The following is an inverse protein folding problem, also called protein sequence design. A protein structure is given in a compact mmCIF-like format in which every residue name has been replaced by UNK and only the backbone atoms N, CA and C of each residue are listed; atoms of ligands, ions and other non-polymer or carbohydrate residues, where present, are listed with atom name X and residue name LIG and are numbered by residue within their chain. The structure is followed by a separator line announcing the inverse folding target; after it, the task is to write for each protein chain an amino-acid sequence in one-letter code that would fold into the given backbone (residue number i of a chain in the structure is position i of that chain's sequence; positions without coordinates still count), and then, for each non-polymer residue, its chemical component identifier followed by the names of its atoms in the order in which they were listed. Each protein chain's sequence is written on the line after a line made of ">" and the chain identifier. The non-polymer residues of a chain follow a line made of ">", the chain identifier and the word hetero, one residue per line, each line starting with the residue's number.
data_IF_938733175253
#
_entry.id   IF_938733175253
#
_cell.length_a   1.000
_cell.length_b   1.000
_cell.length_c   1.000
_cell.angle_alpha   90.00
_cell.angle_beta   90.00
_cell.angle_gamma   90.00
#
_symmetry.space_group_name_H-M   'P 1'
#
loop_
_entity.id
_entity.type
_entity.pdbx_description
1 polymer ?
#
# COMPACT_ATOMS: atom_id res chain seq x y z
N UNK A 1 -14.52 19.13 -26.61
CA UNK A 1 -13.92 19.67 -27.61
C UNK A 1 -12.33 20.07 -25.74
N UNK A 2 -10.96 19.36 -25.87
CA UNK A 2 -10.16 19.02 -26.82
C UNK A 2 -9.31 17.54 -25.94
N UNK A 3 -9.84 16.26 -26.11
CA UNK A 3 -9.08 15.29 -26.03
C UNK A 3 -7.30 15.23 -26.82
N UNK A 4 -6.12 15.84 -25.79
CA UNK A 4 -5.32 16.26 -26.14
C UNK A 4 -4.65 14.71 -26.93
N UNK A 5 -4.19 14.78 -28.15
CA UNK A 5 -3.57 13.70 -28.77
C UNK A 5 -2.25 13.18 -28.21
N UNK A 6 -1.78 13.30 -26.94
CA UNK A 6 -0.68 12.80 -26.49
C UNK A 6 -1.41 11.21 -25.84
N UNK A 7 -2.22 10.74 -26.34
CA UNK A 7 -2.50 9.37 -25.70
C UNK A 7 -1.90 8.44 -26.97
N UNK A 8 -1.53 8.73 -27.69
CA UNK A 8 -0.40 7.46 -28.49
C UNK A 8 0.71 7.24 -29.16
N UNK A 9 1.49 8.10 -28.26
CA UNK A 9 2.73 8.67 -28.75
C UNK A 9 3.74 8.24 -27.52
N UNK A 10 3.54 7.49 -26.42
CA UNK A 10 4.28 7.32 -25.47
C UNK A 10 4.97 5.91 -25.36
N UNK A 11 4.59 4.97 -25.83
CA UNK A 11 5.10 3.47 -26.03
C UNK A 11 7.07 3.93 -26.71
N UNK A 12 7.78 4.95 -26.94
CA UNK A 12 8.86 5.60 -27.41
C UNK A 12 10.07 6.08 -26.98
N UNK A 13 9.83 6.80 -25.45
CA UNK A 13 10.65 7.23 -24.59
C UNK A 13 10.88 6.61 -23.14
N UNK A 14 10.82 5.95 -22.66
CA UNK A 14 11.25 5.17 -21.84
C UNK A 14 12.54 4.76 -22.31
N UNK A 15 13.73 5.08 -21.55
CA UNK A 15 15.03 4.01 -21.94
C UNK A 15 15.06 2.92 -21.79
N UNK A 16 15.69 2.04 -22.41
CA UNK A 16 15.76 0.05 -21.75
C UNK A 16 15.68 -0.10 -20.59
N UNK A 17 16.45 0.92 -19.68
CA UNK A 17 16.96 0.89 -18.63
C UNK A 17 16.81 1.41 -17.06
N UNK A 18 15.38 2.48 -17.72
CA UNK A 18 15.09 3.68 -16.59
C UNK A 18 13.75 3.63 -16.58
N UNK A 19 13.38 3.08 -15.41
CA UNK A 19 11.39 3.13 -14.70
C UNK A 19 11.40 4.31 -14.70
N UNK A 20 12.00 5.49 -15.21
CA UNK A 20 11.51 6.90 -15.05
C UNK A 20 11.44 7.89 -16.03
N UNK A 21 10.92 8.99 -16.50
CA UNK A 21 10.74 9.37 -17.91
C UNK A 21 11.39 10.53 -18.17
N UNK A 22 12.10 10.25 -19.19
CA UNK A 22 13.01 11.23 -19.82
C UNK A 22 13.00 13.10 -19.80
N UNK A 23 11.52 13.37 -20.02
CA UNK A 23 10.76 14.47 -19.76
C UNK A 23 10.04 15.04 -19.02
N UNK A 24 9.09 14.51 -17.84
CA UNK A 24 8.42 14.86 -16.97
C UNK A 24 9.02 14.33 -15.51
N UNK A 25 10.26 13.46 -15.81
CA UNK A 25 10.73 12.93 -14.84
C UNK A 25 9.76 12.41 -13.78
N UNK A 26 8.64 11.88 -14.15
CA UNK A 26 7.70 11.00 -13.31
C UNK A 26 7.67 9.40 -13.55
N UNK A 27 7.62 9.03 -12.64
CA UNK A 27 7.66 7.23 -12.94
C UNK A 27 6.58 6.93 -13.55
N UNK A 28 6.63 6.01 -14.17
CA UNK A 28 6.04 5.09 -15.41
C UNK A 28 4.56 5.13 -14.44
N UNK A 29 4.47 5.32 -12.98
CA UNK A 29 2.90 5.21 -12.57
C UNK A 29 2.33 6.31 -12.77
N UNK A 30 3.09 7.73 -13.31
CA UNK A 30 2.37 8.78 -13.34
C UNK A 30 1.83 8.84 -14.94
N UNK A 31 2.04 7.66 -15.71
CA UNK A 31 1.99 8.13 -17.32
C UNK A 31 0.66 6.56 -17.82
N UNK A 32 1.02 5.34 -16.65
CA UNK A 32 0.14 4.20 -17.02
C UNK A 32 -0.56 3.69 -15.92
N UNK A 33 -2.13 3.90 -15.75
CA UNK A 33 -2.70 3.38 -15.04
C UNK A 33 -2.97 1.75 -15.34
N UNK A 34 -2.42 1.21 -15.01
CA UNK A 34 -3.29 -0.10 -15.04
C UNK A 34 -4.55 -0.55 -14.83
N UNK A 35 -4.91 -2.11 -15.57
CA UNK A 35 -6.16 -2.28 -15.33
C UNK A 35 -6.29 -2.87 -14.46
N UNK A 36 -7.58 -2.95 -13.70
CA UNK A 36 -8.20 -3.31 -12.45
C UNK A 36 -7.88 -5.07 -12.32
N UNK A 37 -7.36 -5.46 -13.62
CA UNK A 37 -7.28 -7.44 -13.46
C UNK A 37 -5.45 -6.98 -13.40
N UNK A 38 -5.32 -5.81 -13.66
CA UNK A 38 -3.43 -6.03 -12.95
C UNK A 38 -3.18 -5.54 -11.24
N UNK A 39 -4.59 -4.57 -11.21
CA UNK A 39 -3.96 -4.42 -9.81
C UNK A 39 -4.61 -5.70 -9.10
N UNK A 40 -5.64 -6.51 -9.48
CA UNK A 40 -5.85 -7.61 -8.39
C UNK A 40 -4.81 -8.45 -8.74
N UNK A 41 -4.24 -8.87 -10.02
CA UNK A 41 -2.67 -10.10 -9.70
C UNK A 41 -1.67 -9.37 -9.01
N UNK A 42 -1.49 -7.88 -8.97
CA UNK A 42 -0.73 -7.12 -7.86
C UNK A 42 -0.40 -7.68 -6.39
N UNK A 43 -1.98 -7.59 -6.30
CA UNK A 43 -2.40 -7.77 -4.51
C UNK A 43 -2.19 -9.21 -4.35
N UNK A 44 -2.87 -9.79 -5.30
CA UNK A 44 -2.80 -11.01 -5.18
C UNK A 44 -1.99 -12.09 -5.29
N UNK A 45 -0.44 -11.48 -5.96
CA UNK A 45 0.48 -11.86 -5.36
C UNK A 45 1.19 -11.67 -4.44
N UNK A 46 0.82 -10.45 -3.75
CA UNK A 46 1.41 -10.12 -2.64
C UNK A 46 1.22 -10.99 -1.41
N UNK A 47 -0.46 -11.01 -1.63
CA UNK A 47 -1.39 -11.81 -0.05
C UNK A 47 -1.00 -13.10 -0.06
N UNK A 48 -1.03 -13.69 -1.70
CA UNK A 48 -0.18 -15.15 -1.76
C UNK A 48 0.70 -15.46 -0.80
N UNK A 49 0.48 -17.11 -0.07
CA UNK A 49 1.02 -17.30 0.69
C UNK A 49 1.70 -16.76 1.85
N UNK A 50 0.94 -15.91 2.33
CA UNK A 50 1.14 -15.14 3.67
C UNK A 50 -0.39 -15.38 4.34
N UNK A 51 -0.52 -15.16 5.02
CA UNK A 51 -1.54 -15.49 6.33
C UNK A 51 -3.07 -14.25 5.70
N UNK A 52 -3.00 -13.73 4.76
CA UNK A 52 -4.07 -13.05 4.09
C UNK A 52 -4.64 -14.19 2.82
N UNK A 53 -4.26 -15.11 2.49
CA UNK A 53 -4.53 -15.79 1.49
C UNK A 53 -5.40 -16.25 1.33
N UNK A 54 -6.18 -15.74 2.30
CA UNK A 54 -7.96 -16.06 2.09
C UNK A 54 -8.45 -14.82 1.70
N UNK A 55 -7.86 -13.67 1.14
CA UNK A 55 -8.41 -12.38 0.62
C UNK A 55 -8.26 -12.80 -1.04
N UNK A 56 -7.72 -13.82 -1.48
CA UNK A 56 -7.19 -14.01 -3.00
C UNK A 56 -7.90 -15.47 -3.20
N UNK A 57 -7.88 -15.55 -4.44
CA UNK A 57 -8.35 -16.75 -5.05
C UNK A 57 -7.16 -17.40 -6.10
N UNK A 58 -7.68 -18.57 -6.49
CA UNK A 58 -6.89 -19.11 -7.54
C UNK A 58 -7.65 -18.64 -8.80
N UNK A 59 -7.25 -18.69 -9.94
CA UNK A 59 -7.73 -18.16 -11.02
C UNK A 59 -8.08 -19.57 -11.75
N UNK A 60 -8.79 -20.06 -12.31
CA UNK A 60 -9.42 -21.19 -13.22
C UNK A 60 -8.30 -21.58 -14.36
N UNK A 61 -7.85 -22.61 -14.75
CA UNK A 61 -7.27 -22.98 -15.97
C UNK A 61 -5.70 -22.17 -15.89
N UNK A 62 -5.45 -21.41 -15.15
CA UNK A 62 -4.25 -20.78 -15.27
C UNK A 62 -2.49 -21.30 -14.45
N UNK A 63 -1.63 -20.94 -14.69
CA UNK A 63 -0.13 -21.25 -13.81
C UNK A 63 -0.58 -21.19 -12.73
N UNK A 64 -1.16 -21.25 -11.91
CA UNK A 64 -1.39 -21.25 -10.11
C UNK A 64 -1.34 -19.46 -9.75
N UNK A 65 -1.12 -18.84 -10.36
CA UNK A 65 -1.55 -17.04 -10.24
C UNK A 65 -2.52 -16.94 -9.63
N UNK A 66 -3.09 -16.29 -7.91
CA UNK A 66 -3.72 -15.69 -7.49
C UNK A 66 -3.88 -14.81 -7.66
N UNK A 67 -5.33 -14.33 -7.74
CA UNK A 67 -5.99 -12.67 -7.70
C UNK A 67 -6.82 -12.14 -6.32
N UNK A 68 -6.46 -11.09 -6.19
CA UNK A 68 -7.34 -10.29 -5.13
C UNK A 68 -8.86 -10.39 -5.13
N UNK A 69 -9.24 -10.58 -4.05
CA UNK A 69 -10.67 -10.92 -4.60
C UNK A 69 -11.49 -8.91 -3.44
N UNK A 70 -11.31 -8.51 -4.80
CA UNK A 70 -11.55 -7.37 -4.38
C UNK A 70 -12.66 -6.95 -3.84
N UNK A 71 -13.14 -6.44 -2.76
CA UNK A 71 -14.55 -6.19 -2.70
C UNK A 71 -14.89 -4.94 -3.44
N UNK A 72 -15.63 -5.33 -4.34
CA UNK A 72 -16.61 -3.76 -4.75
C UNK A 72 -17.36 -3.37 -4.54
N UNK A 73 -17.95 -2.75 -3.82
CA UNK A 73 -19.23 -1.75 -2.95
C UNK A 73 -20.11 -0.81 -4.01
N UNK A 74 -21.32 -1.28 -4.15
CA UNK A 74 -22.65 -0.63 -5.13
C UNK A 74 -23.58 0.18 -3.92
N UNK A 75 -23.94 1.14 -3.96
CA UNK A 75 -24.75 2.21 -2.61
C UNK A 75 -25.93 2.35 -4.28
N UNK A 76 -26.70 1.74 -4.05
CA UNK A 76 -28.23 2.29 -4.81
C UNK A 76 -29.44 3.01 -3.93
N UNK A 77 -29.03 4.24 -3.88
CA UNK A 77 -30.31 5.39 -3.18
C UNK A 77 -31.57 5.69 -3.97
N UNK A 78 -32.49 5.21 -3.57
CA UNK A 78 -33.85 5.38 -4.39
C UNK A 78 -33.47 6.96 -4.31
N UNK A 79 -34.58 7.68 -4.99
CA UNK A 79 -34.91 8.92 -5.77
C UNK A 79 -36.21 9.09 -5.66
N UNK A 80 -37.00 9.12 -4.82
CA UNK A 80 -38.42 9.39 -4.42
C UNK A 80 -38.76 10.56 -5.24
N UNK A 81 -38.85 10.45 -6.26
CA UNK A 81 -40.07 11.68 -7.28
C UNK A 81 -41.13 11.33 -7.10
N UNK A 82 -42.06 12.23 -7.10
CA UNK A 82 -43.56 11.98 -7.76
C UNK A 82 -44.27 11.54 -8.73
N UNK A 83 -43.08 11.26 -9.84
CA UNK A 83 -43.80 10.63 -11.12
C UNK A 83 -42.94 9.73 -11.96
N UNK A 84 -41.52 9.33 -11.37
CA UNK A 84 -41.09 8.50 -11.95
C UNK A 84 -40.18 7.31 -10.12
N UNK A 85 -40.03 6.41 -9.85
CA UNK A 85 -38.96 6.27 -9.19
C UNK A 85 -37.40 5.91 -9.90
N UNK A 86 -36.64 7.24 -9.68
CA UNK A 86 -34.99 6.86 -10.40
C UNK A 86 -34.23 6.71 -8.91
N UNK A 87 -33.32 5.74 -9.75
CA UNK A 87 -32.01 5.50 -8.20
C UNK A 87 -30.64 5.70 -8.72
N UNK A 88 -30.48 6.72 -7.60
CA UNK A 88 -28.61 6.90 -7.49
C UNK A 88 -27.62 5.96 -7.34
N UNK A 89 -27.15 5.41 -8.15
CA UNK A 89 -26.28 4.40 -8.44
C UNK A 89 -24.53 4.74 -7.70
N UNK A 90 -23.82 4.46 -6.74
CA UNK A 90 -22.49 5.06 -6.75
C UNK A 90 -22.07 3.81 -6.61
N UNK A 91 -21.06 3.38 -7.27
CA UNK A 91 -20.16 2.31 -7.34
C UNK A 91 -18.40 2.93 -6.61
N UNK A 92 -18.19 2.31 -5.67
CA UNK A 92 -16.75 1.83 -4.69
C UNK A 92 -16.11 0.74 -5.44
N UNK A 93 -14.74 1.35 -6.22
CA UNK A 93 -14.08 0.67 -6.59
C UNK A 93 -13.19 -0.89 -6.25
N UNK A 94 -13.15 -0.01 -4.79
CA UNK A 94 -12.75 -0.63 -3.45
C UNK A 94 -13.29 -0.50 -1.87
N UNK A 95 -13.90 -1.44 -1.49
CA UNK A 95 -13.99 -1.24 0.37
C UNK A 95 -13.53 -2.24 1.03
N UNK A 96 -13.25 -2.44 2.52
CA UNK A 96 -12.40 -3.09 3.41
C UNK A 96 -13.49 -4.48 3.36
N UNK A 97 -12.54 -5.19 3.01
CA UNK A 97 -12.58 -6.94 3.20
C UNK A 97 -14.06 -7.21 4.49
N UNK A 98 -14.61 -8.27 4.34
CA UNK A 98 -15.23 -8.82 5.33
C UNK A 98 -16.39 -7.81 6.58
N UNK A 99 -16.81 -6.53 5.70
CA UNK A 99 -17.58 -5.37 6.53
C UNK A 99 -19.10 -5.68 6.15
N UNK A 100 -20.03 -5.86 7.21
CA UNK A 100 -21.37 -5.35 6.66
C UNK A 100 -21.45 -3.86 5.55
N UNK A 101 -22.81 -4.01 5.01
CA UNK A 101 -22.73 -2.59 3.96
C UNK A 101 -23.04 -1.38 4.90
N UNK A 102 -23.46 -1.63 6.31
CA UNK A 102 -23.38 -0.09 7.14
C UNK A 102 -22.26 -0.16 7.18
N UNK A 103 -21.63 -0.89 7.91
CA UNK A 103 -20.22 -0.40 8.43
C UNK A 103 -19.14 -0.01 7.26
N UNK A 104 -19.14 -0.52 6.28
CA UNK A 104 -18.68 0.06 5.16
C UNK A 104 -19.19 1.57 4.52
N UNK A 105 -20.26 1.89 4.82
CA UNK A 105 -21.45 3.29 4.10
C UNK A 105 -20.06 4.05 5.19
N UNK A 106 -20.07 3.85 6.38
CA UNK A 106 -19.63 4.83 7.61
C UNK A 106 -18.23 5.11 7.66
N UNK A 107 -17.30 3.82 7.07
CA UNK A 107 -16.17 4.08 6.60
C UNK A 107 -15.63 4.92 5.73
N UNK A 108 -16.26 4.72 4.67
CA UNK A 108 -16.58 5.57 3.55
C UNK A 108 -16.57 6.77 3.95
N UNK A 109 -17.97 7.29 4.47
CA UNK A 109 -18.16 8.65 5.46
C UNK A 109 -16.86 9.20 5.83
N UNK A 110 -16.00 8.75 6.58
CA UNK A 110 -14.74 9.36 7.33
C UNK A 110 -13.55 9.07 6.49
N UNK A 111 -13.79 9.14 5.28
CA UNK A 111 -12.94 9.27 3.88
C UNK A 111 -12.84 10.63 3.44
N UNK A 112 -11.44 11.52 3.13
CA UNK A 112 -12.31 12.70 2.23
C UNK A 112 -12.91 12.19 1.05
N UNK A 113 -13.70 13.27 0.52
CA UNK A 113 -14.62 12.99 -0.49
C UNK A 113 -13.99 12.85 -1.78
N UNK A 114 -12.96 13.63 -1.88
CA UNK A 114 -11.61 14.06 -3.32
C UNK A 114 -10.86 12.78 -3.15
N UNK A 115 -10.93 11.68 -1.68
CA UNK A 115 -9.93 10.61 -1.78
C UNK A 115 -10.92 8.99 -1.86
N UNK A 116 -12.43 9.23 -1.81
CA UNK A 116 -13.20 8.05 -2.13
C UNK A 116 -12.90 7.43 -3.44
N UNK A 117 -12.76 6.03 -3.48
CA UNK A 117 -12.58 5.24 -4.68
C UNK A 117 -13.76 5.09 -5.59
N UNK A 118 -14.10 5.76 -5.10
CA UNK A 118 -15.68 6.41 -6.61
C UNK A 118 -15.31 5.78 -8.13
N UNK A 119 -15.74 5.12 -8.97
CA UNK A 119 -15.47 4.49 -10.22
C UNK A 119 -15.90 6.13 -10.75
N UNK A 120 -15.12 5.99 -11.97
CA UNK A 120 -14.71 7.41 -12.46
C UNK A 120 -14.33 8.72 -11.74
N UNK A 121 -14.12 8.61 -10.82
CA UNK A 121 -13.67 9.88 -9.98
C UNK A 121 -12.00 9.83 -9.83
N UNK A 122 -11.50 11.39 -9.55
CA UNK A 122 -10.42 11.42 -9.02
C UNK A 122 -9.97 10.79 -7.62
N UNK A 123 -10.76 10.32 -7.12
CA UNK A 123 -10.16 9.60 -5.67
C UNK A 123 -10.03 8.38 -6.25
N UNK A 124 -10.87 7.25 -7.25
CA UNK A 124 -10.72 5.82 -7.92
C UNK A 124 -9.05 6.34 -8.15
N UNK A 125 -8.63 7.00 -9.06
CA UNK A 125 -7.32 7.34 -9.97
C UNK A 125 -6.01 7.48 -8.37
N UNK A 126 -6.53 8.36 -7.56
CA UNK A 126 -5.71 8.73 -6.39
C UNK A 126 -5.52 7.05 -6.05
N UNK A 127 -6.25 6.16 -5.67
CA UNK A 127 -6.30 4.87 -5.19
C UNK A 127 -4.91 3.99 -5.97
N UNK A 128 -5.76 3.87 -7.32
CA UNK A 128 -4.75 2.99 -8.21
C UNK A 128 -3.03 3.77 -8.45
N UNK A 129 -2.80 5.04 -8.48
CA UNK A 129 -1.90 5.50 -8.31
C UNK A 129 -0.84 5.48 -6.60
N UNK A 130 -1.69 5.27 -5.56
CA UNK A 130 -1.25 4.58 -3.85
C UNK A 130 -0.66 3.11 -4.27
N UNK A 131 -1.42 2.23 -4.99
CA UNK A 131 -1.23 1.10 -5.43
C UNK A 131 -0.30 0.93 -6.10
N UNK A 132 0.26 1.50 -7.12
CA UNK A 132 1.69 1.39 -7.96
C UNK A 132 2.72 1.83 -7.13
N UNK A 133 2.54 3.14 -6.29
CA UNK A 133 3.53 3.13 -5.70
C UNK A 133 4.06 2.69 -4.00
N UNK A 134 3.02 2.41 -3.88
CA UNK A 134 3.16 1.30 -2.40
C UNK A 134 3.48 0.76 -2.39
N UNK A 135 2.70 -0.49 -3.30
CA UNK A 135 3.09 -1.80 -3.57
C UNK A 135 4.18 -1.57 -5.36
N UNK A 136 5.07 -1.67 -5.49
CA UNK A 136 5.41 -1.96 -7.05
C UNK A 136 5.53 -3.38 -6.80
N UNK A 137 5.43 -3.56 -8.31
CA UNK A 137 5.27 -5.41 -8.90
C UNK A 137 6.96 -5.83 -8.38
N UNK A 138 7.86 -4.83 -9.16
CA UNK A 138 9.47 -5.36 -8.74
C UNK A 138 9.76 -5.12 -7.54
N UNK A 139 8.92 -4.94 -6.52
CA UNK A 139 9.74 -5.20 -5.18
C UNK A 139 9.29 -6.28 -4.87
N UNK A 140 8.69 -7.17 -5.23
CA UNK A 140 8.21 -8.66 -5.40
C UNK A 140 8.59 -9.64 -5.92
N UNK A 141 8.56 -9.55 -7.42
CA UNK A 141 8.63 -10.33 -7.69
C UNK A 141 10.11 -10.07 -9.17
N UNK A 142 10.46 -11.28 -8.84
CA UNK A 142 12.19 -11.20 -9.54
C UNK A 142 11.69 -11.14 -10.89
N UNK A 143 11.23 -11.59 -11.28
CA UNK A 143 10.97 -11.45 -13.26
C UNK A 143 10.63 -10.14 -13.90
N UNK A 144 10.51 -9.43 -12.89
CA UNK A 144 9.70 -7.92 -12.90
C UNK A 144 10.87 -7.27 -12.36
N UNK A 145 12.14 -7.05 -12.16
CA UNK A 145 13.10 -6.57 -12.22
C UNK A 145 14.13 -7.00 -13.47
N UNK A 146 14.95 -5.67 -13.56
CA UNK A 146 16.20 -5.91 -14.41
C UNK A 146 17.37 -6.65 -14.23
N UNK A 147 17.64 -7.29 -15.10
CA UNK A 147 19.07 -8.26 -14.52
C UNK A 147 19.91 -8.75 -13.34
N UNK A 148 18.69 -8.83 -12.54
CA UNK A 148 19.11 -10.16 -11.38
C UNK A 148 19.81 -10.91 -12.21
N UNK A 149 20.78 -11.57 -11.17
CA UNK A 149 21.45 -12.67 -11.34
C UNK A 149 20.71 -14.10 -10.43
N UNK A 150 20.74 -15.10 -10.98
CA UNK A 150 19.62 -16.62 -10.14
C UNK A 150 20.10 -16.00 -8.47
N UNK A 151 21.21 -15.75 -7.78
CA UNK A 151 22.20 -15.55 -6.77
C UNK A 151 21.21 -14.22 -6.28
N UNK A 152 20.68 -13.41 -6.85
CA UNK A 152 19.94 -12.19 -6.38
C UNK A 152 18.47 -12.36 -6.51
N UNK A 153 18.08 -12.86 -7.28
CA UNK A 153 16.68 -12.93 -8.05
C UNK A 153 16.02 -13.93 -6.22
N UNK A 154 17.15 -15.48 -5.67
CA UNK A 154 16.94 -16.31 -4.65
C UNK A 154 16.80 -15.03 -3.36
N UNK A 155 17.55 -14.32 -3.08
CA UNK A 155 17.86 -13.56 -2.23
C UNK A 155 16.57 -12.73 -1.74
N UNK A 156 15.98 -11.97 -2.88
CA UNK A 156 14.45 -11.08 -3.37
C UNK A 156 13.38 -12.32 -2.89
N UNK A 157 13.67 -13.56 -3.20
CA UNK A 157 12.46 -14.33 -3.01
C UNK A 157 12.29 -14.48 -1.27
N UNK A 158 13.88 -14.60 -0.63
CA UNK A 158 13.82 -14.81 0.48
C UNK A 158 13.33 -14.15 1.10
N UNK A 159 14.06 -12.32 0.79
CA UNK A 159 13.43 -11.33 1.32
C UNK A 159 12.19 -11.37 1.28
N UNK A 160 11.34 -11.03 -0.21
CA UNK A 160 9.46 -11.76 -0.07
C UNK A 160 9.17 -12.75 1.09
N UNK A 161 9.93 -13.63 1.39
CA UNK A 161 8.83 -14.75 2.24
C UNK A 161 8.91 -13.66 3.59
N UNK A 162 10.14 -13.53 3.98
CA UNK A 162 10.53 -12.81 5.21
C UNK A 162 9.41 -12.20 5.18
N UNK A 163 8.86 -10.65 4.52
CA UNK A 163 8.68 -9.96 5.14
C UNK A 163 6.93 -10.18 5.29
N UNK A 164 6.66 -11.40 4.36
CA UNK A 164 5.15 -12.08 4.07
C UNK A 164 4.89 -12.54 5.64
N UNK A 165 5.84 -13.11 6.13
CA UNK A 165 5.76 -13.76 7.52
C UNK A 165 6.01 -12.45 8.66
N UNK A 166 6.63 -11.43 8.64
CA UNK A 166 6.92 -10.58 9.66
C UNK A 166 6.67 -9.38 9.65
N UNK A 167 6.24 -8.93 8.61
CA UNK A 167 6.02 -7.60 8.64
C UNK A 167 4.61 -7.36 7.71
N UNK A 168 4.30 -8.10 6.92
CA UNK A 168 2.82 -7.67 5.71
C UNK A 168 1.91 -7.79 6.95
N UNK A 169 0.69 -6.63 6.59
CA UNK A 169 -0.41 -6.85 6.88
C UNK A 169 -1.51 -5.98 6.44
N UNK A 170 -2.86 -6.75 6.76
CA UNK A 170 -4.26 -6.01 6.38
C UNK A 170 -5.06 -5.48 7.03
N UNK A 171 -5.33 -4.04 7.20
CA UNK A 171 -5.86 -3.72 8.43
C UNK A 171 -7.43 -4.08 7.99
N UNK A 172 -7.35 -3.97 9.49
CA UNK A 172 -9.07 -4.86 10.00
C UNK A 172 -10.04 -3.69 10.11
N UNK A 173 -11.45 -3.61 9.77
CA UNK A 173 -12.19 -2.45 10.33
C UNK A 173 -13.21 -3.14 11.14
N UNK A 174 -13.47 -2.22 12.32
CA UNK A 174 -14.49 -2.73 13.06
C UNK A 174 -14.64 -1.56 14.17
N UNK A 175 -16.05 -1.64 15.08
CA UNK A 175 -15.94 -0.30 15.85
C UNK A 175 -14.83 -0.63 16.98
N UNK A 176 -14.82 0.41 17.84
CA UNK A 176 -13.54 0.63 18.90
C UNK A 176 -14.30 -0.56 19.78
N UNK A 177 -12.89 -1.17 20.37
CA UNK A 177 -13.21 -2.81 21.01
C UNK A 177 -13.92 -4.00 20.60
N UNK A 178 -14.09 -3.84 19.13
CA UNK A 178 -14.50 -5.54 18.62
C UNK A 178 -13.28 -5.61 17.88
N UNK A 179 -12.05 -5.03 17.69
CA UNK A 179 -10.84 -5.26 16.56
C UNK A 179 -10.80 -6.95 17.21
N UNK A 180 -10.97 -7.50 16.76
CA UNK A 180 -9.98 -9.48 16.42
C UNK A 180 -10.95 -10.38 16.82
N UNK A 181 -12.64 -9.89 17.10
CA UNK A 181 -13.38 -10.45 17.76
C UNK A 181 -13.39 -11.67 16.65
N UNK A 182 -12.88 -12.38 15.32
CA UNK A 182 -13.28 -13.11 14.74
C UNK A 182 -12.22 -13.97 15.33
N UNK A 183 -11.37 -14.11 15.56
CA UNK A 183 -10.14 -14.85 16.26
C UNK A 183 -10.30 -15.23 17.31
N UNK A 184 -11.04 -14.95 18.15
CA UNK A 184 -11.51 -15.29 19.83
C UNK A 184 -12.08 -16.77 19.72
N UNK A 185 -12.94 -16.66 18.85
CA UNK A 185 -13.86 -17.89 18.69
C UNK A 185 -13.40 -19.31 18.14
N UNK A 186 -12.17 -19.38 17.49
CA UNK A 186 -11.60 -20.46 17.47
C UNK A 186 -10.38 -20.48 18.64
N UNK A 187 -10.43 -20.51 19.39
CA UNK A 187 -9.75 -20.48 21.00
C UNK A 187 -10.09 -20.83 22.17
N UNK A 188 -11.55 -20.97 21.86
CA UNK A 188 -12.37 -21.58 22.76
C UNK A 188 -12.53 -22.61 22.97
N UNK A 189 -11.50 -23.69 22.37
CA UNK A 189 -12.24 -25.27 22.80
C UNK A 189 -10.25 -26.00 23.44
N UNK A 190 -9.63 -24.98 23.95
CA UNK A 190 -8.59 -25.78 24.67
C UNK A 190 -8.99 -25.46 26.32
N UNK A 191 -9.24 -27.12 27.34
CA UNK A 191 -9.34 -27.29 28.07
C UNK A 191 -8.01 -26.24 29.62
N UNK A 192 -9.04 -25.68 30.07
CA UNK A 192 -8.41 -24.89 31.68
C UNK A 192 -8.63 -26.06 32.96
N UNK A 193 -7.82 -25.87 33.96
CA UNK A 193 -7.73 -27.09 35.27
C UNK A 193 -8.47 -25.93 35.80
N UNK A 194 -8.75 -26.63 37.14
CA UNK A 194 -9.67 -25.64 38.05
C UNK A 194 -8.68 -25.41 38.89
N UNK A 195 -8.80 -23.90 39.56
CA UNK A 195 -8.49 -23.58 40.92
C UNK A 195 -9.47 -23.04 41.56
N UNK A 196 -9.81 -23.57 42.68
CA UNK A 196 -10.52 -23.37 43.77
C UNK A 196 -10.45 -21.94 44.49
N UNK A 197 -11.70 -20.94 45.09
CA UNK A 197 -11.17 -20.08 46.04
C UNK A 197 -12.36 -19.10 46.21
N UNK A 198 -13.36 -19.54 46.95
CA UNK A 198 -13.62 -19.30 48.04
C UNK A 198 -15.03 -17.59 47.19
N UNK A 199 -16.24 -18.14 48.35
CA UNK A 199 -17.37 -16.97 48.27
C UNK A 199 -17.20 -15.96 49.28
N UNK A 200 -17.91 -15.42 49.36
CA UNK A 200 -18.58 -14.45 50.16
C UNK A 200 -19.26 -13.21 49.57
N UNK A 201 -20.47 -12.89 50.06
CA UNK A 201 -21.51 -12.05 49.38
C UNK A 201 -21.59 -10.80 49.67
N UNK A 202 -22.38 -10.00 48.56
CA UNK A 202 -22.91 -8.65 49.56
C UNK A 202 -21.67 -7.40 49.23
N UNK A 203 -22.04 -6.57 48.20
CA UNK A 203 -21.74 -5.01 48.81
C UNK A 203 -22.27 -3.98 47.08
N UNK A 204 -23.65 -3.42 47.14
CA UNK A 204 -23.97 -2.78 46.48
C UNK A 204 -23.00 -1.62 45.61
N UNK A 205 -22.27 -1.94 44.84
CA UNK A 205 -21.76 -0.33 44.62
C UNK A 205 -21.78 -0.90 42.72
N UNK A 206 -22.53 0.35 42.31
CA UNK A 206 -22.98 0.75 40.88
C UNK A 206 -21.90 0.37 39.96
N UNK A 207 -21.98 -0.23 38.92
CA UNK A 207 -21.37 -0.43 37.64
C UNK A 207 -20.93 0.97 37.28
N UNK A 208 -20.12 1.74 37.65
CA UNK A 208 -19.77 2.84 36.65
C UNK A 208 -19.26 2.19 35.65
N UNK A 209 -20.34 1.90 34.35
CA UNK A 209 -19.32 1.87 33.19
C UNK A 209 -18.17 2.95 32.76
N UNK A 210 -17.19 3.34 33.12
CA UNK A 210 -15.84 3.70 32.55
C UNK A 210 -16.08 3.27 31.06
N UNK A 211 -16.79 3.88 29.99
CA UNK A 211 -16.45 4.49 28.76
C UNK A 211 -15.18 3.56 28.59
N UNK A 212 -14.47 2.81 27.80
CA UNK A 212 -13.53 2.86 27.64
C UNK A 212 -13.13 3.83 26.59
N UNK A 213 -12.22 4.70 26.48
CA UNK A 213 -12.33 6.19 25.55
C UNK A 213 -10.95 5.72 24.89
N UNK A 214 -11.57 5.64 23.11
CA UNK A 214 -10.60 4.81 22.86
C UNK A 214 -10.11 6.21 21.98
N UNK A 215 -8.90 6.20 21.88
CA UNK A 215 -7.61 7.25 21.26
C UNK A 215 -6.79 6.40 19.96
N UNK A 216 -7.01 7.65 18.42
CA UNK A 216 -6.50 7.26 17.39
C UNK A 216 -4.67 7.12 17.69
N UNK A 217 -4.01 6.39 17.26
CA UNK A 217 -2.78 6.01 17.84
C UNK A 217 -2.22 7.17 16.69
N UNK A 218 -2.63 8.13 15.97
CA UNK A 218 -2.28 8.73 14.49
C UNK A 218 -2.13 10.27 15.56
N UNK A 219 -3.55 10.41 15.08
CA UNK A 219 -3.65 11.60 15.78
C UNK A 219 -3.75 12.47 17.17
N UNK A 220 -3.61 11.25 18.27
CA UNK A 220 -3.97 11.10 19.26
C UNK A 220 -5.57 11.68 19.78
N UNK A 221 -6.71 12.05 19.03
CA UNK A 221 -7.73 12.47 19.22
C UNK A 221 -8.68 11.39 19.73
N UNK A 222 -10.03 11.17 19.90
CA UNK A 222 -10.63 10.57 20.56
C UNK A 222 -11.23 10.06 19.21
N UNK A 223 -11.62 8.01 18.82
CA UNK A 223 -12.44 7.58 18.12
C UNK A 223 -13.68 7.37 18.68
N UNK A 224 -15.16 8.02 18.28
CA UNK A 224 -15.95 7.73 18.93
C UNK A 224 -16.90 6.15 18.97
N UNK A 225 -17.61 5.57 19.80
CA UNK A 225 -17.60 4.18 19.46
C UNK A 225 -18.45 3.92 18.30
N UNK A 226 -18.92 4.36 17.57
CA UNK A 226 -20.23 3.91 16.44
C UNK A 226 -19.66 4.47 15.48
N UNK A 227 -18.24 4.74 15.19
CA UNK A 227 -17.30 5.26 13.68
C UNK A 227 -16.35 4.03 13.59
N UNK A 228 -16.56 3.70 12.40
CA UNK A 228 -15.37 2.60 12.27
C UNK A 228 -13.82 3.24 12.49
N UNK A 229 -13.54 1.69 13.14
CA UNK A 229 -11.80 2.17 13.32
C UNK A 229 -10.91 0.74 12.49
N UNK A 230 -9.97 1.77 12.24
CA UNK A 230 -8.54 0.54 11.63
C UNK A 230 -7.86 0.10 12.78
N UNK A 231 -7.81 -1.33 12.69
CA UNK A 231 -6.50 -2.47 13.35
C UNK A 231 -5.52 -2.58 12.46
N UNK A 232 -4.67 -2.69 13.43
CA UNK A 232 -3.43 -3.25 12.87
C UNK A 232 -3.31 -4.78 13.48
N UNK A 233 -3.45 -6.00 13.40
CA UNK A 233 -3.08 -7.19 14.09
C UNK A 233 -1.37 -7.17 14.65
N UNK A 234 -0.47 -6.38 13.87
CA UNK A 234 1.26 -6.75 14.11
C UNK A 234 1.20 -5.47 15.09
N UNK A 235 0.40 -4.82 15.09
CA UNK A 235 0.53 -3.45 16.29
C UNK A 235 -0.59 -3.86 17.60
N UNK A 236 -1.07 -5.04 17.49
CA UNK A 236 -1.99 -5.55 18.97
C UNK A 236 -3.21 -4.52 18.77
N UNK A 237 -4.40 -5.63 19.36
CA UNK A 237 -5.75 -5.29 19.20
C UNK A 237 -6.40 -4.00 20.20
N UNK A 238 -5.24 -3.05 20.90
CA UNK A 238 -5.38 -1.85 21.60
C UNK A 238 -4.85 -0.45 20.99
N UNK A 239 -4.72 -0.86 19.97
CA UNK A 239 -4.06 0.37 18.72
C UNK A 239 -4.89 0.39 17.78
N UNK A 240 -5.97 1.64 17.56
CA UNK A 240 -6.23 1.59 16.68
C UNK A 240 -6.24 3.25 15.74
N UNK A 241 -6.79 3.16 14.51
CA UNK A 241 -6.91 4.56 13.57
C UNK A 241 -8.10 4.81 12.50
N UNK A 242 -8.07 6.36 12.96
CA UNK A 242 -9.04 6.63 12.45
C UNK A 242 -9.09 6.38 10.26
N UNK A 243 -10.23 5.96 10.00
CA UNK A 243 -9.42 5.48 8.42
C UNK A 243 -8.66 6.42 7.40
N UNK A 244 -8.76 7.71 8.07
CA UNK A 244 -7.68 8.85 7.56
C UNK A 244 -6.44 8.81 7.93
N UNK A 245 -6.26 8.38 9.39
CA UNK A 245 -5.10 8.31 9.92
C UNK A 245 -4.45 7.32 9.81
N UNK A 246 -4.67 6.15 8.95
CA UNK A 246 -3.88 4.89 8.97
C UNK A 246 -3.37 5.42 7.54
N UNK A 247 -2.05 5.86 7.91
CA UNK A 247 -1.13 6.27 6.91
C UNK A 247 0.37 5.89 7.21
N UNK A 248 1.19 5.72 5.63
CA UNK A 248 2.22 5.17 6.34
C UNK A 248 3.06 5.93 7.08
N UNK A 249 4.11 6.10 7.83
CA UNK A 249 5.10 7.14 8.99
C UNK A 249 5.96 8.00 8.16
N UNK A 250 6.19 7.62 6.65
CA UNK A 250 7.46 8.24 5.72
C UNK A 250 6.73 8.89 5.10
N UNK A 251 5.68 8.72 4.43
CA UNK A 251 5.80 9.41 2.81
C UNK A 251 3.77 10.16 3.15
N UNK A 252 3.22 9.27 4.61
CA UNK A 252 1.81 10.27 5.35
C UNK A 252 0.90 10.04 4.30
N UNK A 253 0.90 9.05 2.88
CA UNK A 253 0.06 8.66 2.21
C UNK A 253 -1.08 7.89 2.81
N UNK A 254 -2.22 7.74 2.94
CA UNK A 254 -3.27 6.40 3.52
C UNK A 254 -2.30 4.92 2.73
N UNK A 255 -2.55 4.15 3.25
CA UNK A 255 -2.10 2.56 3.39
C UNK A 255 -3.29 2.21 2.23
N UNK A 256 -2.90 1.94 0.91
CA UNK A 256 -3.61 1.41 0.40
C UNK A 256 -4.32 0.26 0.64
N UNK A 257 -5.33 -0.24 0.33
CA UNK A 257 -6.14 -1.10 0.33
C UNK A 257 -6.23 -1.36 2.02
N UNK A 258 -6.00 -0.76 2.63
CA UNK A 258 -5.40 -1.16 3.79
C UNK A 258 -4.21 -2.40 4.53
N UNK A 259 -3.58 -2.26 3.24
CA UNK A 259 -1.85 -3.20 3.00
C UNK A 259 -0.83 -2.13 3.86
N UNK A 260 -0.16 -3.05 4.96
CA UNK A 260 0.62 -2.14 5.63
C UNK A 260 1.61 -3.56 6.00
N UNK A 261 2.86 -2.37 6.45
CA UNK A 261 3.93 -2.97 6.48
C UNK A 261 4.27 -2.76 7.96
N UNK A 262 4.47 -3.59 9.31
CA UNK A 262 4.81 -3.19 10.36
C UNK A 262 6.51 -3.32 11.07
N UNK A 263 6.82 -2.23 11.08
CA UNK A 263 8.23 -2.18 11.50
C UNK A 263 8.19 -0.90 12.56
N UNK A 264 8.75 -1.28 13.81
CA UNK A 264 9.74 -0.44 14.97
C UNK A 264 8.38 0.20 15.50
N UNK A 265 7.38 -0.04 16.05
CA UNK A 265 6.02 0.07 16.38
C UNK A 265 5.48 1.05 15.38
N UNK A 266 5.65 1.39 13.99
CA UNK A 266 4.94 2.26 13.28
C UNK A 266 4.33 1.51 11.90
N UNK A 267 3.42 2.11 11.58
CA UNK A 267 3.05 1.94 9.92
C UNK A 267 3.59 2.29 8.47
N UNK A 268 3.82 1.31 7.85
CA UNK A 268 4.75 1.91 6.38
C UNK A 268 4.17 1.10 5.23
N UNK A 269 4.24 1.67 4.40
CA UNK A 269 3.75 1.04 3.04
C UNK A 269 5.19 0.14 3.02
N UNK A 270 4.56 -0.62 1.49
CA UNK A 270 5.44 -1.82 1.10
C UNK A 270 7.12 -1.25 0.52
N UNK A 271 6.82 0.25 -0.20
CA UNK A 271 7.82 0.86 -0.82
C UNK A 271 8.97 0.85 0.39
N UNK A 272 8.03 1.93 1.11
CA UNK A 272 8.80 2.75 2.17
C UNK A 272 9.70 1.74 3.83
N UNK A 273 9.10 0.31 3.38
CA UNK A 273 9.54 -0.50 4.30
C UNK A 273 10.46 -1.38 3.86
N UNK A 274 10.83 -1.66 2.44
CA UNK A 274 11.70 -2.76 1.80
C UNK A 274 12.59 -1.28 1.64
N UNK A 275 12.44 0.08 1.58
CA UNK A 275 13.54 0.88 1.31
C UNK A 275 14.56 0.95 2.78
N UNK A 276 13.86 0.73 4.00
CA UNK A 276 14.50 0.42 5.24
C UNK A 276 15.70 -0.96 5.19
N UNK A 277 15.08 -1.67 4.80
CA UNK A 277 15.86 -3.26 4.53
C UNK A 277 16.83 -3.27 3.57
N UNK A 278 16.46 -2.93 2.25
CA UNK A 278 17.61 -2.86 1.01
C UNK A 278 17.40 -0.89 0.24
N UNK A 279 18.59 -0.92 -0.16
CA UNK A 279 19.13 0.04 -1.31
C UNK A 279 17.99 0.52 -2.26
N UNK A 280 17.20 1.35 -2.45
CA UNK A 280 16.63 1.66 -3.80
C UNK A 280 17.47 2.37 -4.52
N UNK A 281 17.60 2.01 -5.96
CA UNK A 281 18.38 2.61 -7.27
C UNK A 281 17.88 3.65 -7.66
N UNK A 282 18.39 4.98 -7.51
CA UNK A 282 17.48 5.86 -7.62
C UNK A 282 17.42 6.30 -9.28
N UNK A 283 18.34 5.50 -10.09
CA UNK A 283 18.17 5.22 -11.70
C UNK A 283 17.10 4.70 -12.11
N UNK A 284 16.45 3.64 -11.36
CA UNK A 284 16.12 2.54 -12.05
C UNK A 284 14.56 2.09 -10.99
N UNK A 285 14.62 2.52 -10.01
CA UNK A 285 13.63 2.73 -8.81
C UNK A 285 13.48 1.12 -8.24
N UNK A 286 14.45 0.53 -8.48
CA UNK A 286 14.45 -1.01 -7.83
C UNK A 286 15.14 -1.23 -7.02
N UNK A 287 15.08 -1.55 -6.12
CA UNK A 287 15.90 -2.82 -5.00
C UNK A 287 16.76 -2.97 -5.16
N UNK A 288 18.47 -2.81 -4.63
CA UNK A 288 19.71 -3.08 -5.23
C UNK A 288 19.63 -4.40 -4.32
N UNK A 289 20.46 -5.44 -4.46
CA UNK A 289 20.55 -6.84 -4.03
C UNK A 289 21.73 -7.10 -4.12
N UNK A 290 23.02 -6.74 -5.00
CA UNK A 290 23.84 -6.63 -5.05
C UNK A 290 24.45 -5.56 -3.91
N UNK A 291 25.89 -6.21 -3.29
CA UNK A 291 26.69 -5.59 -2.50
C UNK A 291 27.52 -4.37 -3.35
N UNK A 292 27.55 -4.39 -4.72
CA UNK A 292 28.51 -3.74 -5.43
C UNK A 292 27.71 -2.75 -6.06
N UNK A 293 27.28 -1.28 -5.22
CA UNK A 293 26.60 -0.76 -5.66
C UNK A 293 26.96 1.14 -5.89
N UNK A 294 26.79 1.87 -6.00
CA UNK A 294 27.14 3.51 -5.74
C UNK A 294 26.55 3.92 -4.83
N UNK A 295 27.26 4.87 -4.18
CA UNK A 295 26.45 5.96 -2.70
C UNK A 295 26.93 7.24 -3.37
N UNK A 296 25.75 8.30 -3.61
CA UNK A 296 26.45 9.78 -3.39
C UNK A 296 25.49 10.35 -2.72
N UNK A 297 25.66 11.53 -2.42
CA UNK A 297 24.47 12.17 -1.54
C UNK A 297 23.31 11.29 -0.93
N UNK A 298 23.82 10.59 0.14
CA UNK A 298 22.54 9.74 0.66
C UNK A 298 22.05 8.73 -0.12
N UNK A 299 21.94 8.40 -1.88
CA UNK A 299 21.20 7.51 -2.13
C UNK A 299 21.91 6.32 -2.74
N UNK A 300 21.52 5.64 -3.10
CA UNK A 300 22.20 4.52 -3.84
C UNK A 300 21.57 4.28 -5.53
N UNK A 301 23.06 3.92 -6.32
CA UNK A 301 22.27 3.34 -7.76
C UNK A 301 23.25 2.33 -7.86
N UNK A 302 22.32 0.88 -8.67
CA UNK A 302 23.18 0.57 -9.66
C UNK A 302 24.33 0.76 -10.00
N UNK A 303 25.58 0.14 -10.28
CA UNK A 303 26.64 0.72 -10.89
C UNK A 303 26.38 1.24 -12.63
N UNK A 304 25.32 0.69 -13.16
CA UNK A 304 25.07 0.35 -14.69
C UNK A 304 23.99 1.94 -14.49
N UNK A 305 23.24 2.20 -13.91
CA UNK A 305 22.53 3.39 -13.78
C UNK A 305 23.07 4.70 -12.91
N UNK A 306 24.05 4.32 -12.44
CA UNK A 306 25.28 5.55 -12.20
C UNK A 306 25.63 6.55 -13.41
N UNK A 307 25.37 6.75 -14.20
CA UNK A 307 25.75 7.42 -15.28
C UNK A 307 24.73 8.31 -15.91
N UNK A 308 25.31 9.53 -16.97
CA UNK A 308 25.09 10.76 -17.09
C UNK A 308 23.71 10.26 -17.68
N UNK A 309 22.34 11.41 -17.32
CA UNK A 309 21.43 11.25 -17.88
C UNK A 309 21.15 11.68 -19.35
N UNK A 310 21.72 12.36 -19.52
CA UNK A 310 21.75 12.68 -20.95
C UNK A 310 22.25 12.03 -22.05
N UNK A 311 23.83 11.95 -21.98
CA UNK A 311 24.52 11.54 -23.16
C UNK A 311 24.97 9.56 -22.05
N UNK A 312 23.47 9.12 -21.27
CA UNK A 312 24.23 7.83 -20.67
C UNK A 312 25.76 6.89 -20.59
N UNK A 313 26.47 8.65 -20.71
CA UNK A 313 28.16 7.77 -20.32
C UNK A 313 28.13 7.25 -19.00
N UNK A 314 28.74 6.19 -18.19
CA UNK A 314 29.39 5.89 -16.93
C UNK A 314 29.77 7.14 -16.35
N UNK A 315 29.51 7.06 -14.89
CA UNK A 315 30.04 8.02 -13.76
C UNK A 315 30.95 7.89 -12.69
N UNK A 316 30.96 6.44 -12.72
CA UNK A 316 32.11 5.93 -11.62
C UNK A 316 33.62 6.26 -12.01
N UNK A 317 34.30 6.88 -11.28
CA UNK A 317 35.40 7.45 -10.80
C UNK A 317 35.48 8.93 -11.77
N UNK A 318 34.60 9.29 -11.98
CA UNK A 318 34.65 10.41 -13.15
C UNK A 318 33.67 11.89 -12.61
N UNK A 319 33.78 12.82 -12.23
CA UNK A 319 33.29 13.95 -12.08
C UNK A 319 32.12 14.40 -12.87
N UNK A 320 30.93 14.78 -11.83
CA UNK A 320 29.70 14.54 -11.93
C UNK A 320 29.01 15.63 -11.20
N UNK A 321 27.60 16.71 -11.66
CA UNK A 321 26.93 17.13 -10.81
C UNK A 321 25.80 16.43 -10.65
N UNK A 322 25.15 16.19 -9.46
CA UNK A 322 24.16 15.54 -8.73
C UNK A 322 23.11 16.49 -8.38
N UNK A 323 21.35 16.82 -8.71
CA UNK A 323 20.75 17.36 -8.01
C UNK A 323 19.77 16.46 -8.21
N UNK A 324 18.85 16.48 -7.16
CA UNK A 324 17.86 15.82 -7.32
C UNK A 324 17.70 13.99 -7.75
N UNK A 325 18.54 13.54 -7.60
CA UNK A 325 18.95 11.94 -8.46
C UNK A 325 19.18 12.03 -9.72
N UNK A 326 19.70 13.79 -10.30
CA UNK A 326 19.73 13.92 -11.83
C UNK A 326 21.46 13.71 -11.78
N UNK A 327 21.86 12.90 -12.04
CA UNK A 327 23.50 12.76 -12.61
C UNK A 327 23.64 13.34 -14.16
N UNK A 328 24.74 14.23 -14.01
CA UNK A 328 25.11 14.88 -15.43
C UNK A 328 26.40 14.67 -15.41
N UNK A 329 27.27 13.91 -16.54
CA UNK A 329 28.76 14.78 -16.48
C UNK A 329 28.83 15.97 -16.98
N UNK A 330 30.38 16.63 -16.26
CA UNK A 330 30.77 18.33 -16.06
C UNK A 330 30.16 18.51 -17.97
N UNK A 331 30.97 17.89 -18.80
CA UNK A 331 30.13 18.97 -20.20
C UNK A 331 28.58 18.70 -20.42
N UNK A 332 28.16 17.93 -19.93
CA UNK A 332 26.14 17.76 -20.27
C UNK A 332 25.76 19.17 -19.02
N UNK A 333 26.29 19.09 -17.68
CA UNK A 333 25.84 20.15 -16.68
C UNK A 333 26.25 21.35 -16.82
N UNK A 334 27.52 21.99 -17.93
CA UNK A 334 27.68 22.69 -18.55
C UNK A 334 26.28 23.50 -19.36
N UNK A 335 26.55 22.32 -20.46
CA UNK A 335 25.65 22.82 -21.73
C UNK A 335 24.14 23.09 -21.50
N UNK A 336 23.76 23.29 -19.76
CA UNK A 336 22.46 23.12 -19.49
C UNK A 336 22.55 24.55 -18.64
N UNK A 337 23.25 25.45 -18.45
CA UNK A 337 23.11 26.54 -17.75
C UNK A 337 22.95 27.33 -19.03
N UNK A 338 22.45 27.16 -20.48
CA UNK A 338 22.68 27.88 -21.06
C UNK A 338 21.59 28.33 -21.96
N UNK A 339 20.05 27.92 -21.53
CA UNK A 339 18.93 27.52 -21.76
C UNK A 339 17.80 28.79 -20.99
#
# INVERSE_FOLDING_TARGET
>A
MTISQHSLSLSLFLSAHRKVCKLCRCSQEDHSLCSDAEDDKRIGRLLAESKYSNLTARVKGGDGTRIYKRNRMIITNPIVSRKDPTFDTITYEWAPPGLTQKLAILYMELIPKEMQPVAGTQGAQYRRRLLMKQLPIYDHVPSQCHNLSEREAKEMEDFVKMYKENALGVGEVALPGEGGAHKEDDKKNGKQPPVEGHLAPNGTLGESHKMAEYHCEHCKQTVKKEHPAVYAERGGYERLWHPACFVCSKCREPLVDLIYFWKNQTLMCGRHYCETEKPRCAGCDELIFTEDYQLADGRAWHKQHFACMKCEQPLVNKAYSLEQAVLLCTACSKNSQHV
#
